data_IF_412374032798
#
_entry.id   IF_412374032798
#
_cell.length_a   1.000
_cell.length_b   1.000
_cell.length_c   1.000
_cell.angle_alpha   90.00
_cell.angle_beta   90.00
_cell.angle_gamma   90.00
#
_symmetry.space_group_name_H-M   'P 1'
#
loop_
_entity.id
_entity.type
_entity.pdbx_description
1 polymer ?
#
# COMPACT_ATOMS: atom_id res chain seq x y z
N UNK A 1 11.81 -1.89 6.98
CA UNK A 1 11.56 -0.07 6.16
C UNK A 1 13.14 0.23 5.57
N UNK A 2 13.32 0.20 4.70
CA UNK A 2 14.78 0.35 4.23
C UNK A 2 14.98 1.85 3.08
N UNK A 3 13.50 1.75 2.68
CA UNK A 3 13.75 3.98 2.87
C UNK A 3 13.69 4.44 3.70
N UNK A 4 13.49 4.35 5.18
CA UNK A 4 13.46 5.02 6.56
C UNK A 4 15.03 5.04 6.66
N UNK A 5 15.50 3.86 6.53
CA UNK A 5 16.99 4.10 7.10
C UNK A 5 17.53 4.72 5.89
N UNK A 6 17.36 4.83 4.60
CA UNK A 6 18.30 5.24 3.75
C UNK A 6 17.72 7.09 4.07
N UNK A 7 16.62 7.58 4.86
CA UNK A 7 16.73 9.00 4.65
C UNK A 7 17.34 9.20 6.35
N UNK A 8 17.71 8.13 6.79
CA UNK A 8 18.30 8.66 8.15
C UNK A 8 17.23 9.11 9.04
N UNK A 9 16.11 8.58 9.23
CA UNK A 9 15.37 8.51 10.13
C UNK A 9 15.55 8.19 11.52
N UNK A 10 15.43 8.74 12.84
CA UNK A 10 15.34 8.15 14.10
C UNK A 10 14.05 7.26 14.22
N UNK A 11 14.10 6.24 14.73
CA UNK A 11 13.21 4.94 14.84
C UNK A 11 12.27 5.56 16.31
N UNK A 12 13.21 6.39 17.01
CA UNK A 12 12.25 6.99 18.24
C UNK A 12 11.67 7.88 18.10
N UNK A 13 11.36 8.54 16.76
CA UNK A 13 10.86 9.82 16.26
C UNK A 13 9.75 9.27 15.24
N UNK A 14 9.92 8.29 14.82
CA UNK A 14 8.96 7.05 14.00
C UNK A 14 8.32 6.45 14.61
N UNK A 15 6.46 6.47 13.65
CA UNK A 15 5.81 5.48 13.94
C UNK A 15 5.15 4.78 12.81
N UNK A 16 4.36 3.84 12.97
CA UNK A 16 3.55 2.96 11.94
C UNK A 16 2.17 3.13 12.19
N UNK A 17 1.56 3.89 11.25
CA UNK A 17 0.42 3.89 10.71
C UNK A 17 -0.68 3.02 10.30
N UNK A 18 -0.62 1.75 10.55
CA UNK A 18 -1.64 0.58 9.99
C UNK A 18 -3.18 0.52 9.82
N UNK A 19 -3.93 0.91 8.68
CA UNK A 19 -5.02 1.32 8.02
C UNK A 19 -5.28 0.30 7.95
N UNK A 20 -6.78 -0.66 8.44
CA UNK A 20 -6.78 -2.10 8.64
C UNK A 20 -8.71 -2.16 8.03
N UNK A 21 -8.11 -3.24 7.45
CA UNK A 21 -9.91 -3.69 7.34
C UNK A 21 -9.98 -4.95 7.06
N UNK A 22 -10.19 -5.58 8.33
CA UNK A 22 -9.53 -6.79 8.73
C UNK A 22 -10.80 -7.99 8.65
N UNK A 23 -11.59 -7.34 8.45
CA UNK A 23 -13.46 -8.15 7.37
C UNK A 23 -13.18 -8.60 6.44
N UNK A 24 -12.28 -8.23 5.39
CA UNK A 24 -11.63 -8.87 4.13
C UNK A 24 -10.30 -9.76 4.24
N UNK A 25 -10.34 -10.81 3.85
CA UNK A 25 -9.10 -11.43 4.54
C UNK A 25 -7.98 -11.40 3.36
N UNK A 26 -8.18 -10.65 2.35
CA UNK A 26 -6.79 -10.24 1.42
C UNK A 26 -6.29 -9.08 1.88
N UNK A 27 -7.14 -8.19 2.60
CA UNK A 27 -6.83 -6.77 3.25
C UNK A 27 -5.95 -6.90 4.13
N UNK A 28 -6.84 -7.88 5.33
CA UNK A 28 -5.94 -8.34 6.84
C UNK A 28 -4.76 -9.28 6.70
N UNK A 29 -4.57 -9.85 5.42
CA UNK A 29 -2.91 -10.58 4.87
C UNK A 29 -2.16 -9.38 4.29
N UNK A 30 -2.84 -8.72 3.62
CA UNK A 30 -1.75 -7.61 3.24
C UNK A 30 -0.93 -6.81 4.75
N UNK A 31 -1.58 -6.33 5.14
CA UNK A 31 -1.74 -5.69 5.88
C UNK A 31 -0.94 -6.16 7.55
N UNK A 32 -1.38 -7.27 7.64
CA UNK A 32 -0.68 -8.56 8.95
C UNK A 32 0.77 -8.66 8.11
N UNK A 33 1.07 -9.07 6.98
CA UNK A 33 2.03 -9.26 6.40
C UNK A 33 3.53 -8.27 6.01
N UNK A 34 2.67 -6.78 5.99
CA UNK A 34 3.76 -5.86 6.48
C UNK A 34 4.05 -5.40 7.87
N UNK A 35 3.39 -5.77 8.45
CA UNK A 35 3.27 -5.45 9.95
C UNK A 35 4.25 -6.55 10.07
N UNK A 36 4.45 -7.76 10.35
CA UNK A 36 5.03 -9.08 10.81
C UNK A 36 6.55 -8.63 9.96
N UNK A 37 6.97 -8.49 8.81
CA UNK A 37 7.59 -7.70 7.95
C UNK A 37 8.63 -6.60 8.66
N UNK A 38 7.98 -5.60 9.44
CA UNK A 38 8.21 -4.82 10.04
C UNK A 38 9.29 -5.40 11.35
N UNK A 39 8.56 -5.63 12.07
CA UNK A 39 8.84 -6.36 13.32
C UNK A 39 9.97 -7.32 13.02
N UNK A 40 9.67 -8.31 11.80
CA UNK A 40 10.85 -8.97 11.93
C UNK A 40 12.04 -8.66 10.87
N UNK A 41 12.09 -7.51 10.72
CA UNK A 41 13.29 -6.18 10.25
C UNK A 41 13.78 -5.73 12.09
N UNK A 42 13.39 -5.62 12.36
CA UNK A 42 13.16 -4.74 14.14
C UNK A 42 12.68 -3.87 14.71
N UNK A 43 11.58 -3.32 13.82
CA UNK A 43 10.66 -2.34 14.25
C UNK A 43 10.32 -2.57 15.31
N UNK A 44 10.30 -1.47 16.08
CA UNK A 44 9.56 -1.55 17.19
C UNK A 44 7.96 -2.27 17.38
N UNK A 45 7.47 -2.74 18.10
CA UNK A 45 5.82 -3.21 17.77
C UNK A 45 5.02 -1.99 19.03
N UNK A 46 5.57 -1.66 20.03
CA UNK A 46 4.81 -0.59 20.93
C UNK A 46 4.69 0.56 19.65
N UNK A 47 5.37 0.90 18.75
CA UNK A 47 5.25 2.45 17.72
C UNK A 47 4.65 1.43 16.72
N UNK A 48 3.80 0.51 16.59
CA UNK A 48 3.09 0.59 14.93
C UNK A 48 1.85 0.33 15.93
N UNK A 49 0.78 1.44 15.42
CA UNK A 49 -0.82 1.49 15.40
C UNK A 49 -1.72 1.43 14.80
N UNK A 50 -2.67 -0.07 14.74
CA UNK A 50 -3.64 0.10 14.15
C UNK A 50 -4.22 0.93 13.99
N UNK A 51 -5.10 1.67 12.85
CA UNK A 51 -6.69 2.05 12.79
C UNK A 51 -7.41 1.50 11.84
N UNK A 52 -9.25 1.06 12.56
CA UNK A 52 -10.06 0.50 11.63
C UNK A 52 -10.06 1.38 10.20
N UNK A 53 -10.16 1.38 9.13
CA UNK A 53 -10.95 2.02 8.28
C UNK A 53 -12.56 1.79 8.26
N UNK A 54 -13.77 2.73 7.51
CA UNK A 54 -14.72 1.92 7.51
C UNK A 54 -15.39 1.98 6.06
N UNK A 55 -14.17 2.51 5.31
CA UNK A 55 -14.68 1.72 3.61
C UNK A 55 -12.94 1.86 2.99
N UNK A 56 -12.79 1.33 1.84
CA UNK A 56 -11.65 0.96 0.94
C UNK A 56 -11.38 1.75 0.20
N UNK A 57 -11.81 2.63 0.54
CA UNK A 57 -10.76 4.16 -0.25
C UNK A 57 -10.52 5.47 0.26
N UNK A 58 -10.09 6.54 -0.50
CA UNK A 58 -9.16 7.39 -0.05
C UNK A 58 -9.73 8.17 1.43
N UNK A 59 -11.40 8.80 1.20
CA UNK A 59 -12.13 9.22 2.24
C UNK A 59 -12.26 8.52 3.54
N UNK A 60 -12.43 7.04 3.77
CA UNK A 60 -12.37 6.09 4.89
C UNK A 60 -10.99 6.34 5.48
N UNK A 61 -10.09 5.88 4.55
CA UNK A 61 -8.60 5.97 4.83
C UNK A 61 -8.26 7.39 5.63
N UNK A 62 -8.85 8.51 4.94
CA UNK A 62 -8.08 9.97 5.65
C UNK A 62 -8.86 10.14 6.99
N UNK A 63 -10.17 9.54 7.12
CA UNK A 63 -10.64 9.95 8.23
C UNK A 63 -9.93 8.64 9.43
N UNK A 64 -10.11 7.98 9.26
CA UNK A 64 -9.18 7.30 9.63
C UNK A 64 -7.36 7.08 10.28
N UNK A 65 -6.81 7.92 9.26
CA UNK A 65 -5.32 8.12 9.08
C UNK A 65 -5.51 9.77 10.37
N UNK A 66 -6.74 10.65 10.24
CA UNK A 66 -6.43 11.88 11.51
C UNK A 66 -6.68 10.93 12.54
N UNK A 67 -7.69 10.26 12.59
CA UNK A 67 -7.72 10.54 14.38
C UNK A 67 -6.72 9.50 15.09
N UNK A 68 -5.79 8.77 14.09
CA UNK A 68 -4.28 8.52 14.59
C UNK A 68 -3.14 9.46 14.76
N UNK A 69 -3.37 10.43 14.21
CA UNK A 69 -2.50 11.44 13.86
C UNK A 69 -2.59 12.47 15.16
N UNK A 70 -3.95 12.91 15.39
CA UNK A 70 -4.21 13.49 17.32
C UNK A 70 -3.84 12.52 18.21
N UNK A 71 -3.84 11.25 18.08
CA UNK A 71 -3.60 10.46 19.33
C UNK A 71 -2.07 10.32 19.60
N UNK A 72 -1.79 10.49 18.52
CA UNK A 72 0.20 10.54 17.98
C UNK A 72 1.20 12.13 18.13
N UNK A 73 0.68 12.86 18.71
CA UNK A 73 1.32 13.85 18.00
C UNK A 73 3.19 14.28 18.59
N UNK A 74 3.64 13.63 19.30
CA UNK A 74 4.90 13.45 19.21
C UNK A 74 6.00 12.62 17.80
N UNK A 75 5.20 12.10 17.36
CA UNK A 75 5.92 10.82 16.12
C UNK A 75 5.86 12.71 15.08
N UNK A 76 7.28 12.33 14.84
CA UNK A 76 7.67 13.20 13.50
C UNK A 76 7.65 12.49 12.46
N UNK A 77 8.18 11.19 12.65
CA UNK A 77 7.97 10.26 10.70
C UNK A 77 6.87 9.21 10.99
N UNK A 78 6.62 9.25 9.56
CA UNK A 78 5.34 8.39 9.34
C UNK A 78 5.68 7.23 8.29
N UNK A 79 5.45 5.64 8.71
CA UNK A 79 5.26 4.76 8.06
C UNK A 79 4.02 4.62 7.93
N UNK A 80 3.31 4.56 6.75
CA UNK A 80 1.95 4.20 6.40
C UNK A 80 2.23 2.86 5.41
N UNK A 81 0.87 2.14 6.36
CA UNK A 81 0.56 0.69 5.96
C UNK A 81 -0.52 0.86 5.72
N UNK A 82 -1.27 0.18 4.47
CA UNK A 82 -2.26 0.46 3.87
C UNK A 82 -2.51 -1.19 2.88
N UNK A 83 -3.61 -1.42 2.74
CA UNK A 83 -3.67 -2.95 1.83
C UNK A 83 -3.93 -2.95 0.24
N UNK A 84 -4.02 -1.34 0.04
CA UNK A 84 -4.07 -0.76 -1.59
C UNK A 84 -3.33 0.58 -1.73
N UNK A 85 -3.59 1.24 -2.48
CA UNK A 85 -2.74 2.36 -2.73
C UNK A 85 -3.80 3.48 -2.31
N UNK A 86 -5.49 3.38 -2.74
CA UNK A 86 -6.19 4.26 -1.63
C UNK A 86 -6.22 4.45 -0.79
N UNK A 87 -5.89 3.42 0.14
CA UNK A 87 -5.86 2.87 1.77
C UNK A 87 -4.41 4.03 2.00
N UNK A 88 -3.68 3.89 1.55
CA UNK A 88 -2.18 4.63 1.68
C UNK A 88 -2.19 5.91 1.19
N UNK A 89 -2.74 5.80 0.25
CA UNK A 89 -3.29 7.52 -0.29
C UNK A 89 -3.85 8.27 0.66
N UNK A 90 -5.07 7.88 1.02
CA UNK A 90 -6.12 8.51 2.08
C UNK A 90 -4.85 8.83 3.70
N UNK A 91 -3.99 7.90 4.17
CA UNK A 91 -3.23 8.19 4.85
C UNK A 91 -2.33 9.46 4.66
N UNK A 92 -1.43 9.08 3.42
CA UNK A 92 -0.84 10.39 3.41
C UNK A 92 -1.92 12.09 2.79
N UNK A 93 -2.92 11.86 2.78
CA UNK A 93 -3.63 12.96 2.63
C UNK A 93 -4.00 13.55 4.27
N UNK A 94 -4.27 12.65 4.83
CA UNK A 94 -4.48 13.19 6.23
C UNK A 94 -2.82 13.64 6.62
N UNK A 95 -1.75 12.80 6.70
CA UNK A 95 -0.83 13.58 7.46
C UNK A 95 -0.60 14.72 6.51
N UNK A 96 -0.74 15.13 5.27
CA UNK A 96 -0.43 16.37 4.56
C UNK A 96 -1.60 17.58 5.78
N UNK A 97 -2.83 17.17 5.82
CA UNK A 97 -3.49 17.83 6.06
C UNK A 97 -3.08 18.11 7.73
N UNK A 98 -2.24 17.40 8.64
CA UNK A 98 -1.97 17.51 9.42
C UNK A 98 -0.13 18.19 9.70
N UNK A 99 0.19 18.61 8.66
CA UNK A 99 1.04 19.60 7.97
C UNK A 99 2.29 19.43 8.13
N UNK A 100 2.61 17.56 7.62
CA UNK A 100 3.76 16.75 7.33
C UNK A 100 3.98 17.21 6.04
N UNK A 101 5.48 17.30 6.12
CA UNK A 101 6.34 17.38 4.51
C UNK A 101 6.91 15.83 4.24
N UNK A 102 6.12 15.61 2.84
CA UNK A 102 6.61 14.28 1.87
C UNK A 102 8.11 13.75 2.56
N UNK A 103 8.69 14.33 3.00
CA UNK A 103 10.49 14.00 3.52
C UNK A 103 10.05 13.02 4.93
N UNK A 104 8.95 13.65 5.56
CA UNK A 104 8.81 12.53 6.75
C UNK A 104 7.77 11.97 6.61
N UNK A 105 7.30 11.24 5.49
CA UNK A 105 6.10 10.36 5.40
C UNK A 105 6.68 9.21 3.78
N UNK A 106 5.99 7.82 4.26
CA UNK A 106 6.44 6.65 3.45
C UNK A 106 5.17 6.40 3.31
N UNK A 107 4.30 6.23 2.62
CA UNK A 107 3.46 5.35 2.16
C UNK A 107 3.98 4.34 0.95
N UNK A 108 3.58 3.48 1.10
CA UNK A 108 4.01 2.47 -0.01
C UNK A 108 2.58 1.37 -0.44
N UNK A 109 1.98 1.60 -1.48
CA UNK A 109 0.42 1.40 -2.03
C UNK A 109 0.67 -0.02 -2.47
N UNK A 110 -0.23 -0.44 -2.85
CA UNK A 110 -0.19 -1.85 -3.57
C UNK A 110 -1.38 -1.88 -4.61
N UNK A 111 -1.03 -2.33 -5.40
CA UNK A 111 -1.72 -2.06 -6.94
C UNK A 111 -1.18 -1.46 -7.80
N UNK A 112 -0.48 -0.75 -7.94
CA UNK A 112 0.43 0.32 -8.72
C UNK A 112 -0.70 1.20 -9.69
N UNK A 113 -1.61 0.23 -10.46
CA UNK A 113 -2.03 1.53 -11.37
C UNK A 113 -3.29 2.60 -10.80
N UNK A 114 -3.21 2.59 -9.85
CA UNK A 114 -3.95 3.30 -9.08
C UNK A 114 -2.99 4.29 -8.32
N UNK A 115 -1.75 4.45 -8.37
CA UNK A 115 -0.76 5.41 -7.84
C UNK A 115 -0.23 5.92 -9.02
N UNK A 116 -0.45 6.21 -10.33
CA UNK A 116 0.08 6.31 -11.52
C UNK A 116 0.16 8.38 -11.57
N UNK A 117 -1.23 8.76 -11.07
CA UNK A 117 -1.72 9.97 -11.21
C UNK A 117 -0.99 10.62 -9.55
N UNK A 118 -0.62 9.87 -8.60
CA UNK A 118 0.49 10.35 -7.25
C UNK A 118 1.85 10.64 -8.21
N UNK A 119 2.10 9.47 -8.70
CA UNK A 119 3.68 9.17 -9.35
C UNK A 119 3.79 10.04 -10.59
N UNK A 120 3.08 10.79 -11.12
CA UNK A 120 2.52 11.75 -12.45
C UNK A 120 3.13 13.51 -11.84
N UNK A 121 2.94 13.22 -10.62
CA UNK A 121 2.95 14.90 -10.01
C UNK A 121 3.91 15.76 -10.13
N UNK A 122 3.87 17.05 -10.15
CA UNK A 122 5.27 17.65 -10.23
C UNK A 122 6.41 17.55 -9.18
N UNK A 123 5.60 17.92 -8.23
CA UNK A 123 5.94 17.41 -6.71
C UNK A 123 6.28 15.93 -6.34
N UNK A 124 7.09 15.33 -5.57
CA UNK A 124 6.56 14.02 -4.72
C UNK A 124 5.89 14.96 -3.51
N UNK A 125 5.36 13.59 -3.04
CA UNK A 125 4.35 13.46 -1.97
C UNK A 125 5.19 12.35 -0.92
N UNK A 126 3.79 12.18 0.36
CA UNK A 126 4.46 11.32 1.55
C UNK A 126 4.16 9.87 0.77
N UNK A 127 3.60 9.63 -0.40
CA UNK A 127 3.10 8.71 -1.40
C UNK A 127 4.53 8.38 -2.30
N UNK A 128 5.38 7.13 -1.56
CA UNK A 128 6.56 6.83 -2.56
C UNK A 128 6.95 5.88 -3.78
N UNK A 129 6.07 5.07 -3.49
CA UNK A 129 5.18 4.28 -4.63
C UNK A 129 4.64 3.31 -4.19
N UNK A 130 4.46 2.31 -4.93
CA UNK A 130 3.28 1.01 -5.04
C UNK A 130 3.98 0.04 -5.46
N UNK A 131 3.80 -1.22 -4.71
CA UNK A 131 4.06 -2.34 -5.42
C UNK A 131 3.08 -2.79 -6.64
N UNK A 132 3.51 -2.83 -7.92
CA UNK A 132 2.29 -3.57 -8.69
C UNK A 132 2.29 -4.79 -9.05
N UNK A 133 1.69 -5.38 -9.05
CA UNK A 133 1.06 -6.84 -9.06
C UNK A 133 0.78 -7.21 -10.55
N UNK A 134 0.32 -8.35 -11.23
CA UNK A 134 0.15 -8.61 -12.64
C UNK A 134 -1.67 -8.40 -12.89
N UNK A 135 -2.10 -7.53 -12.82
CA UNK A 135 -3.66 -7.25 -13.02
C UNK A 135 -4.20 -7.95 -14.33
N UNK A 136 -3.27 -7.75 -15.22
CA UNK A 136 -3.04 -8.21 -16.73
C UNK A 136 -3.74 -9.80 -16.63
N UNK A 137 -2.85 -10.07 -15.65
CA UNK A 137 -3.26 -11.96 -15.67
C UNK A 137 -3.95 -12.05 -14.95
N UNK A 138 -4.09 -11.22 -14.17
CA UNK A 138 -5.95 -11.59 -13.20
C UNK A 138 -6.91 -11.45 -14.60
N UNK A 139 -7.00 -10.29 -15.15
CA UNK A 139 -7.79 -10.38 -15.51
C UNK A 139 -8.01 -11.63 -17.02
N UNK A 140 -6.69 -11.45 -17.85
CA UNK A 140 -6.54 -12.40 -18.91
C UNK A 140 -7.14 -13.99 -18.28
N UNK A 141 -6.12 -14.41 -17.38
CA UNK A 141 -6.29 -15.64 -17.36
C UNK A 141 -7.51 -15.96 -16.39
N UNK A 142 -7.75 -15.56 -15.82
CA UNK A 142 -9.53 -15.74 -15.24
C UNK A 142 -10.88 -16.05 -16.66
N UNK A 143 -10.79 -14.80 -17.00
CA UNK A 143 -12.03 -15.11 -18.75
C UNK A 143 -10.73 -16.25 -19.29
N UNK A 144 -9.71 -16.82 -19.74
CA UNK A 144 -9.25 -17.97 -20.35
C UNK A 144 -10.16 -18.95 -19.53
N UNK A 145 -10.15 -19.14 -18.44
CA UNK A 145 -10.20 -20.39 -17.50
C UNK A 145 -12.18 -20.53 -17.74
N UNK A 146 -12.08 -19.52 -17.16
CA UNK A 146 -13.91 -19.41 -17.71
C UNK A 146 -14.27 -19.91 -19.22
N UNK A 147 -13.89 -18.89 -20.19
CA UNK A 147 -13.82 -19.65 -21.58
C UNK A 147 -14.08 -21.05 -21.68
N UNK A 148 -12.42 -21.33 -21.04
CA UNK A 148 -12.08 -23.25 -21.59
C UNK A 148 -13.31 -23.97 -20.70
N UNK A 149 -13.51 -23.72 -19.25
CA UNK A 149 -14.52 -24.12 -19.02
C UNK A 149 -16.38 -24.43 -18.87
N UNK A 150 -16.78 -23.55 -20.13
CA UNK A 150 -17.50 -23.42 -20.52
C UNK A 150 -17.55 -23.95 -21.79
N UNK A 151 -16.57 -23.80 -22.33
CA UNK A 151 -16.41 -24.20 -24.44
C UNK A 151 -15.94 -25.98 -24.21
N UNK A 152 -15.27 -26.11 -23.07
CA UNK A 152 -14.52 -26.96 -23.45
C UNK A 152 -14.75 -28.08 -22.41
N UNK A 153 -15.36 -28.06 -21.31
CA UNK A 153 -15.54 -28.65 -19.93
C UNK A 153 -14.45 -28.26 -19.46
N UNK A 154 -13.12 -28.05 -19.12
CA UNK A 154 -12.37 -28.23 -18.87
C UNK A 154 -12.36 -26.70 -17.39
N UNK A 155 -12.84 -27.99 -16.15
CA UNK A 155 -12.85 -27.17 -15.11
C UNK A 155 -11.50 -26.95 -14.06
N UNK A 156 -11.29 -25.76 -13.83
CA UNK A 156 -10.03 -24.51 -13.48
C UNK A 156 -10.02 -25.10 -12.31
N UNK A 157 -8.68 -24.76 -11.91
CA UNK A 157 -7.93 -25.25 -10.57
C UNK A 157 -9.13 -24.14 -9.03
N UNK A 158 -9.41 -25.05 -8.21
CA UNK A 158 -9.80 -24.37 -7.09
C UNK A 158 -8.89 -22.90 -6.68
N UNK A 159 -7.70 -22.64 -6.27
CA UNK A 159 -7.01 -21.96 -5.99
C UNK A 159 -5.69 -21.41 -7.39
N UNK A 160 -5.42 -20.48 -7.62
CA UNK A 160 -4.55 -19.83 -8.34
C UNK A 160 -3.91 -18.86 -8.02
N UNK A 161 -2.64 -19.03 -7.40
CA UNK A 161 -1.67 -17.64 -6.73
C UNK A 161 -0.98 -16.95 -8.03
N UNK A 162 -1.24 -15.48 -7.92
CA UNK A 162 -0.09 -14.56 -8.55
C UNK A 162 0.81 -13.80 -7.87
N UNK A 163 1.95 -14.18 -8.05
CA UNK A 163 2.81 -14.08 -7.11
C UNK A 163 4.20 -12.80 -7.69
N UNK A 164 4.24 -12.27 -8.97
CA UNK A 164 4.53 -10.99 -9.52
C UNK A 164 4.66 -9.86 -9.00
N UNK A 165 5.46 -9.50 -7.84
CA UNK A 165 5.03 -8.04 -7.76
C UNK A 165 6.67 -7.65 -8.12
N UNK A 166 6.26 -6.12 -8.52
CA UNK A 166 7.47 -4.77 -8.53
C UNK A 166 7.58 -4.06 -7.87
N UNK A 167 8.10 -3.39 -7.16
CA UNK A 167 7.88 -2.03 -6.56
C UNK A 167 8.23 -0.80 -7.92
N UNK A 168 7.03 -0.33 -8.17
CA UNK A 168 7.15 1.04 -8.81
C UNK A 168 7.25 2.24 -8.05
N UNK A 169 8.29 3.21 -8.41
CA UNK A 169 8.58 4.96 -7.81
C UNK A 169 8.24 5.61 -8.94
N UNK A 170 8.40 6.75 -8.72
CA UNK A 170 8.40 8.14 -9.35
C UNK A 170 9.55 8.03 -10.99
N UNK A 171 10.49 7.17 -10.36
CA UNK A 171 12.12 6.91 -11.17
C UNK A 171 11.88 5.67 -12.45
N UNK A 172 10.71 4.94 -11.96
CA UNK A 172 10.62 4.06 -13.05
C UNK A 172 9.27 3.31 -13.33
N UNK A 173 8.18 4.11 -12.70
CA UNK A 173 6.33 3.57 -12.83
C UNK A 173 6.51 2.99 -14.41
N UNK A 174 7.03 4.68 -15.27
CA UNK A 174 6.40 4.73 -16.56
C UNK A 174 7.03 3.13 -17.55
N UNK A 175 8.22 2.75 -17.01
CA UNK A 175 8.79 1.34 -17.49
C UNK A 175 8.22 0.48 -17.23
N UNK A 176 7.98 0.25 -15.72
CA UNK A 176 7.24 -1.20 -15.78
C UNK A 176 5.88 -1.35 -15.63
N UNK A 177 5.12 -0.60 -16.19
CA UNK A 177 3.77 -0.13 -16.77
C UNK A 177 4.14 -1.14 -17.85
N UNK A 178 5.26 -0.45 -18.87
CA UNK A 178 4.79 -0.31 -20.24
C UNK A 178 5.54 -1.88 -20.22
N UNK A 179 6.35 -2.62 -19.39
CA UNK A 179 6.82 -4.14 -19.78
C UNK A 179 5.29 -4.80 -19.45
N UNK A 180 4.20 -4.40 -18.73
CA UNK A 180 3.13 -5.31 -18.86
C UNK A 180 2.14 -5.00 -19.41
N UNK A 181 2.44 -3.61 -20.50
CA UNK A 181 1.23 -3.56 -21.48
C UNK A 181 0.25 -2.72 -20.80
N UNK A 182 0.56 -1.48 -19.25
CA UNK A 182 -0.03 -1.09 -18.93
C UNK A 182 0.13 0.74 -19.54
#
# INVERSE_FOLDING_TARGET
YKEMQKRGWDVKDTAVMAITADELDTARRRTTGSIDALKAAGFPDAQIYRVPTKSNDIPGAFDAGNSMLVQHPQVKHWLIVGMNDNTVLGGVRATEGQGFKAPDVIGIGINGVDAVNELSKAQPTGFYGSLLPSPDIHGYKTSEMLYNWVTKGVEPPKFTAVTDVVLITRDNFKEELAKKGL
#
